data_IF_784995896013
#
_entry.id   IF_784995896013
#
_cell.length_a   1.000
_cell.length_b   1.000
_cell.length_c   1.000
_cell.angle_alpha   90.00
_cell.angle_beta   90.00
_cell.angle_gamma   90.00
#
_symmetry.space_group_name_H-M   'P 1'
#
loop_
_entity.id
_entity.type
_entity.pdbx_description
1 polymer ?
#
# COMPACT_ATOMS: atom_id res chain seq x y z
N UNK A 1 -18.35 1.97 -14.51
CA UNK A 1 -19.36 1.27 -13.73
C UNK A 1 -19.14 -0.23 -14.95
N UNK A 2 -19.55 -0.83 -14.64
CA UNK A 2 -20.01 -2.67 -15.25
C UNK A 2 -20.94 -3.05 -14.67
N UNK A 3 -21.89 -3.76 -15.71
CA UNK A 3 -23.22 -4.70 -15.48
C UNK A 3 -22.72 -6.01 -16.50
N UNK A 4 -23.65 -6.93 -15.91
CA UNK A 4 -23.99 -7.93 -16.87
C UNK A 4 -24.70 -7.94 -17.46
N UNK A 5 -24.90 -8.53 -18.51
CA UNK A 5 -26.46 -8.18 -19.79
C UNK A 5 -26.49 -9.75 -20.27
N UNK A 6 -27.25 -10.17 -20.36
CA UNK A 6 -28.43 -11.35 -20.98
C UNK A 6 -28.99 -10.77 -22.36
N UNK A 7 -28.53 -11.04 -23.42
CA UNK A 7 -29.10 -10.22 -24.86
C UNK A 7 -29.30 -8.71 -24.02
N UNK A 8 -30.86 -8.32 -24.33
CA UNK A 8 -30.30 -6.54 -24.45
C UNK A 8 -30.95 -6.74 -22.21
N UNK A 9 -30.75 -7.41 -21.64
CA UNK A 9 -31.88 -7.40 -20.54
C UNK A 9 -30.46 -7.27 -19.50
N UNK A 10 -30.33 -6.15 -18.24
CA UNK A 10 -29.62 -6.78 -17.26
C UNK A 10 -29.96 -7.22 -16.34
N UNK A 11 -28.68 -8.46 -16.14
CA UNK A 11 -28.55 -9.66 -15.17
C UNK A 11 -27.75 -9.35 -13.71
N UNK A 12 -27.34 -8.02 -13.65
CA UNK A 12 -26.40 -8.33 -12.43
C UNK A 12 -27.17 -6.53 -12.02
N UNK A 13 -26.26 -6.21 -10.88
CA UNK A 13 -26.47 -4.91 -10.12
C UNK A 13 -25.05 -4.66 -11.09
N UNK A 14 -25.07 -2.55 -11.52
CA UNK A 14 -23.99 -2.09 -11.17
C UNK A 14 -23.15 -2.05 -10.45
N UNK A 15 -21.92 -2.39 -10.88
CA UNK A 15 -20.64 -2.28 -10.23
C UNK A 15 -20.06 -1.20 -10.96
N UNK A 16 -19.87 -0.55 -9.75
CA UNK A 16 -18.79 1.25 -9.56
C UNK A 16 -17.68 1.26 -9.05
N UNK A 17 -17.07 1.31 -9.64
CA UNK A 17 -15.17 1.88 -8.60
C UNK A 17 -14.90 3.03 -9.59
N UNK A 18 -14.25 3.39 -8.70
CA UNK A 18 -13.00 4.52 -9.02
C UNK A 18 -11.91 4.74 -8.99
N UNK A 19 -11.10 4.77 -9.79
CA UNK A 19 -10.11 4.36 -10.32
C UNK A 19 -9.44 6.24 -10.57
N UNK A 20 -8.45 6.76 -9.13
CA UNK A 20 -7.72 7.91 -9.49
C UNK A 20 -6.26 7.61 -9.88
N UNK A 21 -6.28 8.88 -11.02
CA UNK A 21 -5.18 8.38 -12.28
C UNK A 21 -4.11 9.34 -11.32
N UNK A 22 -2.77 8.69 -11.13
CA UNK A 22 -1.41 9.28 -11.02
C UNK A 22 -0.29 8.75 -11.28
N UNK A 23 0.89 9.18 -11.52
CA UNK A 23 2.08 8.99 -12.51
C UNK A 23 2.85 7.70 -12.19
N UNK A 24 2.11 7.15 -11.01
CA UNK A 24 2.68 5.55 -10.56
C UNK A 24 1.71 4.61 -11.46
N UNK A 25 0.61 4.85 -11.91
CA UNK A 25 -0.87 3.89 -12.53
C UNK A 25 0.04 3.45 -13.83
N UNK A 26 0.14 1.80 -14.15
CA UNK A 26 0.26 1.31 -15.12
C UNK A 26 2.22 1.50 -15.10
N UNK A 27 3.18 2.09 -14.22
CA UNK A 27 4.16 1.79 -14.31
C UNK A 27 4.68 0.48 -13.36
N UNK A 28 6.56 0.21 -13.40
CA UNK A 28 6.40 -1.18 -12.85
C UNK A 28 6.89 -0.79 -11.32
N UNK A 29 6.63 -1.67 -10.67
CA UNK A 29 7.20 -2.38 -9.36
C UNK A 29 7.55 -3.31 -8.99
N UNK A 30 8.06 -3.47 -7.48
CA UNK A 30 9.39 -4.64 -7.40
C UNK A 30 9.24 -4.59 -5.88
N UNK A 31 9.13 -5.64 -5.45
CA UNK A 31 9.77 -6.05 -4.09
C UNK A 31 10.43 -6.38 -3.70
N UNK A 32 11.15 -6.51 -2.53
CA UNK A 32 12.24 -7.65 -1.92
C UNK A 32 11.78 -8.95 -1.08
N UNK A 33 11.22 -8.51 -0.61
CA UNK A 33 9.73 -9.86 -0.30
C UNK A 33 8.53 -9.70 -0.91
N UNK A 34 8.46 -10.91 -1.33
CA UNK A 34 6.94 -11.19 -2.15
C UNK A 34 5.82 -10.95 -1.19
N UNK A 35 4.34 -10.48 -1.43
CA UNK A 35 3.22 -10.89 -0.70
C UNK A 35 3.06 -12.16 -0.45
N UNK A 36 2.48 -12.47 0.55
CA UNK A 36 1.59 -14.00 0.98
C UNK A 36 1.02 -13.82 -0.03
N UNK A 37 0.97 -15.10 -0.56
CA UNK A 37 -0.22 -15.81 -1.48
C UNK A 37 -1.55 -15.85 -1.49
N UNK A 38 -2.03 -15.45 0.22
CA UNK A 38 -3.17 -15.66 0.51
C UNK A 38 -3.58 -14.06 0.55
N UNK A 39 -2.68 -12.79 0.41
CA UNK A 39 -3.04 -11.69 0.40
C UNK A 39 -2.28 -11.03 -0.52
N UNK A 40 -2.49 -11.35 -1.98
CA UNK A 40 -1.53 -10.63 -2.61
C UNK A 40 -2.23 -9.38 -4.15
N UNK A 41 -3.53 -9.33 -3.52
CA UNK A 41 -4.71 -8.36 -4.25
C UNK A 41 -4.37 -8.14 -5.69
N UNK A 42 -4.37 -9.80 -6.21
CA UNK A 42 -4.53 -10.28 -7.50
C UNK A 42 -2.64 -9.48 -8.65
N UNK A 43 -1.66 -9.29 -7.47
CA UNK A 43 -0.88 -8.69 -8.05
C UNK A 43 -0.01 -7.52 -7.63
N UNK A 44 1.38 -7.63 -7.96
CA UNK A 44 2.22 -6.27 -7.46
C UNK A 44 1.85 -5.09 -8.06
N UNK A 45 0.65 -5.13 -9.10
CA UNK A 45 0.33 -3.78 -9.54
C UNK A 45 -1.18 -3.02 -8.88
N UNK A 46 -1.27 -3.89 -7.67
CA UNK A 46 -2.75 -3.92 -7.39
C UNK A 46 -1.88 -2.03 -6.67
N UNK A 47 -0.88 -2.45 -5.78
CA UNK A 47 -0.32 -1.29 -5.35
C UNK A 47 -0.29 0.44 -6.07
N UNK A 48 -0.15 0.34 -7.37
CA UNK A 48 0.01 1.40 -8.49
C UNK A 48 -1.66 1.34 -9.41
N UNK A 49 -3.00 1.30 -9.08
CA UNK A 49 -3.65 0.88 -10.14
C UNK A 49 -4.50 1.73 -10.25
N UNK A 50 -4.65 2.72 -9.27
CA UNK A 50 -5.55 4.04 -8.93
C UNK A 50 -6.60 3.20 -7.79
N UNK A 51 -6.99 2.36 -7.09
CA UNK A 51 -8.04 1.84 -6.63
C UNK A 51 -7.44 1.71 -5.34
N UNK A 52 -8.03 2.28 -4.26
CA UNK A 52 -8.17 2.09 -2.94
C UNK A 52 -8.81 0.76 -2.32
N UNK A 53 -7.86 0.22 -1.49
CA UNK A 53 -8.60 -0.74 -0.34
C UNK A 53 -10.01 -0.24 0.35
N UNK A 54 -11.04 -1.62 0.71
CA UNK A 54 -12.06 -1.25 1.50
C UNK A 54 -11.22 -0.74 3.30
N UNK A 55 -11.71 -0.07 3.85
CA UNK A 55 -11.60 0.38 5.04
C UNK A 55 -12.51 -0.23 6.22
N UNK A 56 -13.30 -1.52 5.28
CA UNK A 56 -14.21 -1.99 6.24
C UNK A 56 -13.60 -3.76 6.50
N UNK A 57 -12.59 -4.29 5.18
CA UNK A 57 -11.94 -5.41 5.17
C UNK A 57 -10.56 -5.11 4.40
N UNK A 58 -9.69 -6.05 4.71
CA UNK A 58 -8.26 -6.55 4.21
C UNK A 58 -8.28 -7.67 3.78
N UNK A 59 -9.12 -8.35 3.55
CA UNK A 59 -9.17 -9.79 2.53
C UNK A 59 -9.57 -8.87 1.03
N UNK A 60 -10.02 -8.12 0.90
CA UNK A 60 -10.35 -7.74 -0.51
C UNK A 60 -9.23 -7.46 -1.39
N UNK A 61 -9.34 -7.20 -2.85
CA UNK A 61 -8.54 -7.69 -3.79
C UNK A 61 -7.24 -6.34 -3.89
N UNK A 62 -7.60 -5.59 -3.39
CA UNK A 62 -6.22 -4.15 -2.75
C UNK A 62 -5.28 -4.50 -2.33
N UNK A 63 -5.55 -4.41 -0.71
CA UNK A 63 -4.74 -5.01 0.19
C UNK A 63 -3.60 -6.09 -0.14
N UNK A 64 -2.35 -5.65 -0.15
CA UNK A 64 -1.15 -6.55 -0.12
C UNK A 64 -0.74 -6.63 1.68
N UNK A 65 -0.66 -8.15 1.98
CA UNK A 65 -0.21 -8.48 2.73
C UNK A 65 1.20 -9.53 3.19
N UNK A 66 1.67 -9.06 3.78
CA UNK A 66 3.41 -9.21 4.25
C UNK A 66 3.00 -9.87 5.41
N UNK A 67 3.13 -10.95 5.56
CA UNK A 67 3.90 -11.44 6.98
C UNK A 67 5.07 -11.24 7.91
N UNK A 68 4.91 -10.96 8.68
CA UNK A 68 6.20 -10.33 10.04
C UNK A 68 7.56 -9.93 9.39
N UNK A 69 6.88 -8.97 8.10
CA UNK A 69 8.61 -9.03 7.29
C UNK A 69 8.39 -7.14 7.42
N UNK A 70 9.98 -6.74 7.17
CA UNK A 70 10.09 -5.92 6.58
C UNK A 70 9.90 -5.92 4.99
N UNK A 71 9.50 -4.61 4.15
CA UNK A 71 9.34 -4.77 2.84
C UNK A 71 10.46 -3.66 2.48
N UNK A 72 10.62 -3.76 1.26
CA UNK A 72 11.21 -2.90 0.45
C UNK A 72 10.35 -2.88 -1.38
N UNK A 73 9.88 -1.42 -1.17
CA UNK A 73 8.64 -1.46 -2.77
C UNK A 73 10.01 -0.63 -3.72
N UNK A 74 10.00 -0.92 -4.73
CA UNK A 74 10.56 -0.28 -5.84
C UNK A 74 9.34 0.42 -6.96
N UNK A 75 9.51 1.85 -7.08
CA UNK A 75 8.35 1.90 -8.22
C UNK A 75 9.11 2.48 -9.51
N UNK A 76 9.16 2.43 -10.75
CA UNK A 76 10.03 2.92 -11.83
C UNK A 76 8.90 3.90 -12.44
N UNK A 77 8.87 4.68 -12.52
CA UNK A 77 8.32 5.56 -13.36
C UNK A 77 8.08 5.51 -14.86
N UNK A 78 9.74 4.74 -15.77
CA UNK A 78 10.11 5.32 -16.86
C UNK A 78 10.57 6.27 -17.49
N UNK A 79 10.35 7.32 -16.80
CA UNK A 79 11.52 8.38 -16.99
C UNK A 79 11.33 9.42 -15.87
N UNK A 80 12.66 10.29 -15.55
CA UNK A 80 12.13 11.06 -14.79
C UNK A 80 11.09 12.51 -15.21
N UNK A 81 10.76 12.50 -14.24
CA UNK A 81 9.34 13.51 -13.70
C UNK A 81 9.45 14.67 -12.36
N UNK A 82 8.93 15.38 -12.39
CA UNK A 82 8.61 16.14 -10.96
C UNK A 82 7.43 15.46 -10.20
N UNK A 83 7.89 15.06 -8.52
CA UNK A 83 7.18 14.76 -7.67
C UNK A 83 6.66 15.80 -7.01
N UNK A 84 5.59 15.57 -6.57
CA UNK A 84 5.10 16.60 -5.36
C UNK A 84 4.81 16.30 -4.18
N UNK A 85 3.99 14.62 -4.48
CA UNK A 85 3.33 14.24 -2.86
C UNK A 85 3.38 12.57 -3.27
N UNK A 86 4.05 11.93 -2.45
CA UNK A 86 4.20 10.46 -2.08
C UNK A 86 2.78 10.13 -0.87
N UNK A 87 1.79 9.43 -1.29
CA UNK A 87 1.01 9.08 0.02
C UNK A 87 0.19 7.76 0.11
N UNK A 88 0.20 7.01 0.67
CA UNK A 88 -0.35 6.21 0.77
C UNK A 88 -1.04 4.90 2.40
N UNK A 89 -1.51 3.94 2.50
CA UNK A 89 -2.73 4.20 3.52
C UNK A 89 -1.73 2.25 3.94
N UNK A 90 -1.97 2.22 5.28
CA UNK A 90 -1.77 1.19 6.08
C UNK A 90 -3.32 0.36 6.70
N UNK A 91 -3.36 -0.64 6.42
CA UNK A 91 -4.37 -1.33 7.25
C UNK A 91 -3.84 -1.38 9.11
N UNK A 92 -4.43 -1.08 9.96
CA UNK A 92 -4.35 -1.30 11.35
C UNK A 92 -5.14 -2.09 12.77
N UNK A 93 -5.85 -2.90 11.98
CA UNK A 93 -6.72 -4.24 12.67
C UNK A 93 -6.12 -5.14 13.73
N UNK A 94 -5.45 -4.29 14.53
CA UNK A 94 -4.80 -4.85 16.05
C UNK A 94 -5.15 -6.21 16.37
N UNK A 95 -7.15 -6.28 16.31
CA UNK A 95 -7.50 -7.33 16.58
C UNK A 95 -7.44 -8.42 15.53
N UNK A 96 -6.99 -7.99 14.71
CA UNK A 96 -6.42 -9.26 13.75
C UNK A 96 -5.11 -9.75 13.25
N UNK A 97 -4.15 -9.21 14.35
CA UNK A 97 -2.93 -9.11 14.48
C UNK A 97 -2.23 -8.23 13.07
N UNK A 98 -3.03 -7.53 12.77
CA UNK A 98 -2.46 -6.20 11.67
C UNK A 98 -2.05 -5.47 12.46
N UNK A 99 -0.81 -4.67 11.74
CA UNK A 99 -0.72 -3.17 12.18
C UNK A 99 0.08 -2.99 11.46
N UNK A 100 0.18 -1.12 11.21
CA UNK A 100 0.90 -0.43 10.28
C UNK A 100 2.43 -0.60 11.04
N UNK A 101 3.21 -0.29 9.93
CA UNK A 101 4.76 0.08 10.03
C UNK A 101 5.25 0.99 11.00
N UNK A 102 6.30 0.51 11.92
CA UNK A 102 6.80 1.57 12.57
C UNK A 102 7.16 2.65 11.92
N UNK A 103 7.98 2.49 10.70
CA UNK A 103 8.82 3.56 9.92
C UNK A 103 8.85 2.99 8.71
N UNK A 104 8.59 4.43 7.97
CA UNK A 104 8.72 4.23 6.82
C UNK A 104 9.73 5.21 6.45
N UNK A 105 10.69 4.55 5.33
CA UNK A 105 12.09 5.67 4.53
C UNK A 105 11.28 5.58 3.19
N UNK A 106 11.24 6.90 2.66
CA UNK A 106 11.09 6.86 1.63
C UNK A 106 12.58 7.65 0.66
N UNK A 107 13.26 7.57 0.03
CA UNK A 107 14.16 7.19 -1.05
C UNK A 107 13.91 7.42 -2.13
N UNK A 108 15.26 8.10 -2.81
CA UNK A 108 14.99 8.54 -4.53
C UNK A 108 16.49 7.83 -4.80
N UNK A 109 16.39 6.84 -5.99
CA UNK A 109 17.85 6.13 -5.71
C UNK A 109 18.52 6.76 -7.40
N UNK A 110 19.74 7.69 -7.09
CA UNK A 110 20.53 8.63 -7.67
C UNK A 110 20.24 10.27 -7.00
N UNK A 111 19.79 10.09 -5.60
CA UNK A 111 19.94 11.37 -4.86
C UNK A 111 20.07 10.31 -3.78
N UNK A 112 20.91 11.00 -2.65
CA UNK A 112 21.22 11.12 -1.52
C UNK A 112 20.23 11.28 -0.52
N UNK A 113 19.06 11.91 -0.64
CA UNK A 113 17.86 11.74 0.13
C UNK A 113 17.10 10.71 0.59
N UNK A 114 17.19 10.72 1.98
CA UNK A 114 16.47 9.54 2.46
C UNK A 114 15.35 10.26 3.57
N UNK A 115 14.12 10.65 3.38
CA UNK A 115 13.05 10.52 4.45
C UNK A 115 12.57 9.60 4.96
N UNK A 116 12.57 9.45 6.50
CA UNK A 116 12.42 8.49 7.36
C UNK A 116 11.51 9.25 8.15
N UNK A 117 10.17 8.92 8.25
CA UNK A 117 8.83 8.96 8.86
C UNK A 117 8.49 7.73 9.94
N UNK A 118 8.56 8.33 10.99
CA UNK A 118 8.00 7.47 12.21
C UNK A 118 6.77 8.05 12.25
N UNK A 119 6.14 6.01 11.89
CA UNK A 119 4.43 6.44 12.73
C UNK A 119 4.27 6.28 14.18
N UNK A 120 3.18 7.07 14.62
CA UNK A 120 2.60 6.87 15.89
C UNK A 120 1.97 5.87 15.85
N UNK A 121 1.53 5.53 17.29
CA UNK A 121 0.73 4.72 17.63
C UNK A 121 -0.39 5.07 17.51
N UNK A 122 -1.88 4.20 16.34
CA UNK A 122 -2.93 4.94 16.38
C UNK A 122 -4.24 3.76 16.76
N UNK A 123 -5.53 3.90 17.08
CA UNK A 123 -6.69 3.22 17.49
C UNK A 123 -7.39 3.20 16.17
N UNK A 124 -7.14 4.31 14.82
CA UNK A 124 -7.82 3.94 13.94
C UNK A 124 -7.27 2.99 12.88
N UNK A 125 -8.43 2.23 12.40
CA UNK A 125 -8.26 0.99 11.63
C UNK A 125 -7.26 0.95 10.05
N UNK A 126 -7.57 2.21 9.80
CA UNK A 126 -6.65 2.48 8.42
C UNK A 126 -5.41 3.93 9.48
N UNK A 127 -4.30 4.26 8.62
CA UNK A 127 -3.40 4.90 9.13
C UNK A 127 -2.88 5.61 7.28
N UNK A 128 -2.87 6.60 7.40
CA UNK A 128 -2.94 7.90 6.48
C UNK A 128 -1.32 7.72 6.13
N UNK A 129 -0.32 7.87 5.25
CA UNK A 129 0.66 8.80 5.46
C UNK A 129 0.99 9.52 4.13
N UNK A 130 1.67 10.72 3.58
CA UNK A 130 1.62 11.72 2.95
C UNK A 130 2.68 12.49 3.08
N UNK A 131 3.53 12.21 2.27
CA UNK A 131 4.79 13.24 1.88
C UNK A 131 4.49 14.05 1.16
N UNK A 132 4.97 15.49 1.54
CA UNK A 132 5.17 16.68 0.19
C UNK A 132 6.35 16.41 0.09
N UNK A 133 6.54 16.44 -1.17
CA UNK A 133 8.07 16.72 -1.77
C UNK A 133 8.18 17.53 -3.10
N UNK A 134 9.19 18.10 -3.60
CA UNK A 134 9.62 18.64 -4.82
C UNK A 134 10.89 17.98 -5.80
N UNK A 135 10.93 16.91 -5.86
CA UNK A 135 11.87 15.77 -6.59
C UNK A 135 11.85 15.30 -7.65
N UNK A 136 12.98 16.05 -8.73
CA UNK A 136 12.76 14.87 -10.21
C UNK A 136 13.53 14.17 -9.98
N UNK A 137 12.85 12.57 -10.43
CA UNK A 137 13.35 11.52 -10.17
C UNK A 137 12.37 10.62 -11.13
N UNK A 138 13.80 9.46 -11.50
CA UNK A 138 12.91 7.92 -12.00
C UNK A 138 11.84 6.93 -10.96
N UNK A 139 13.01 7.21 -10.41
CA UNK A 139 13.11 5.61 -9.00
C UNK A 139 12.78 6.60 -7.74
N UNK A 140 11.44 5.45 -7.11
CA UNK A 140 11.25 5.76 -5.32
C UNK A 140 10.99 4.81 -5.30
N UNK A 141 11.84 4.63 -3.82
CA UNK A 141 11.90 3.72 -3.28
C UNK A 141 11.34 3.59 -1.83
N UNK A 142 10.09 2.69 -1.36
CA UNK A 142 9.93 2.87 0.05
C UNK A 142 10.06 1.59 0.74
N UNK A 143 10.85 2.09 2.10
CA UNK A 143 11.41 0.83 2.72
C UNK A 143 10.18 1.12 4.52
N UNK A 144 9.27 -0.62 4.11
CA UNK A 144 8.42 0.19 5.47
C UNK A 144 9.48 -0.75 5.91
N UNK A 145 9.37 -0.52 7.73
CA UNK A 145 9.94 -1.68 8.76
C UNK A 145 8.66 -2.23 10.01
N UNK A 146 8.58 -3.56 9.91
CA UNK A 146 7.21 -3.95 10.59
C UNK A 146 7.17 -3.54 11.71
N UNK A 147 5.92 -3.36 12.22
CA UNK A 147 5.88 -3.02 14.00
C UNK A 147 6.96 -3.87 14.77
N UNK A 148 7.53 -4.83 14.45
CA UNK A 148 8.47 -5.83 15.35
C UNK A 148 7.55 -6.92 15.97
N UNK A 149 7.75 -6.81 17.36
CA UNK A 149 6.76 -7.63 18.32
C UNK A 149 5.25 -6.98 19.20
N UNK A 150 4.39 -8.18 18.87
CA UNK A 150 3.03 -7.63 19.65
C UNK A 150 3.15 -7.64 20.69
N UNK A 151 3.02 -5.95 21.55
CA UNK A 151 2.98 -5.93 22.93
C UNK A 151 2.39 -7.37 24.35
N UNK A 152 2.74 -6.78 25.05
CA UNK A 152 2.17 -8.54 25.93
C UNK A 152 0.28 -7.15 26.32
N UNK A 153 -0.08 -8.34 26.74
CA UNK A 153 -1.74 -7.59 26.71
C UNK A 153 -2.58 -7.34 25.95
N UNK A 154 -1.70 -7.82 24.23
CA UNK A 154 -2.20 -7.56 23.02
C UNK A 154 -3.02 -9.01 22.65
N UNK A 155 -3.84 -9.25 21.47
CA UNK A 155 -3.96 -10.45 20.79
C UNK A 155 -2.78 -10.72 20.01
N UNK A 156 -2.19 -12.09 20.19
CA UNK A 156 -1.26 -11.74 19.36
C UNK A 156 -0.12 -11.88 19.72
N UNK A 157 0.37 -11.30 21.49
CA UNK A 157 1.45 -10.59 22.33
C UNK A 157 2.67 -11.93 21.47
N UNK A 158 3.86 -11.25 21.41
CA UNK A 158 5.22 -12.25 21.21
C UNK A 158 4.97 -12.64 19.77
N UNK A 159 4.25 -12.67 18.89
CA UNK A 159 4.47 -12.87 17.57
C UNK A 159 4.42 -11.50 16.70
N UNK A 160 5.02 -11.56 15.35
CA UNK A 160 5.22 -10.12 14.30
C UNK A 160 4.13 -10.38 14.00
N UNK A 161 3.45 -8.82 13.56
CA UNK A 161 2.43 -8.93 13.00
C UNK A 161 2.41 -9.15 11.40
N UNK A 162 1.28 -9.41 10.69
CA UNK A 162 1.01 -8.62 9.74
C UNK A 162 1.46 -7.21 8.76
N UNK A 163 1.50 -6.85 8.21
CA UNK A 163 1.74 -5.42 7.50
C UNK A 163 0.52 -5.40 6.34
N UNK A 164 0.27 -4.90 6.53
CA UNK A 164 -0.91 -4.48 5.07
C UNK A 164 -0.75 -3.31 4.63
N UNK A 165 -0.79 -2.69 2.99
CA UNK A 165 -0.22 -1.95 2.31
C UNK A 165 -1.52 -1.86 1.07
N UNK A 166 -2.09 -0.51 0.74
CA UNK A 166 -3.15 -0.53 -0.29
C UNK A 166 -2.07 0.44 -1.38
N UNK A 167 -3.14 0.91 -2.16
CA UNK A 167 -2.22 2.39 -3.31
C UNK A 167 -1.50 3.04 -2.83
N UNK A 168 -0.30 2.95 -3.71
CA UNK A 168 0.44 4.14 -3.39
C UNK A 168 0.45 5.37 -4.65
N UNK A 169 -0.01 6.38 -4.41
CA UNK A 169 -0.51 7.84 -5.09
C UNK A 169 1.07 8.39 -5.18
N UNK A 170 1.39 8.90 -6.23
CA UNK A 170 2.47 9.94 -6.41
C UNK A 170 1.90 10.49 -7.68
N UNK A 171 2.14 12.17 -6.94
CA UNK A 171 1.74 13.04 -7.31
C UNK A 171 2.63 14.02 -8.18
#
# INVERSE_FOLDING_TARGET
NAASFDSEKQVSSVFTETIKMHKAVGKKITFDVPPSEKYNAGGNSALINGISGSDKRYGDDQWLGFDGKDVEITIDLGKEMNINSISTRFNNQVGSWIYAPSQVVVSFPGNEEFLPIELEESDEKIVDLKLETKIFTRFIKLKLTNYGVIPDGRQGAGHKPWLFIDEIIIE
#
